data_IF_701493260038
#
_entry.id   IF_701493260038
#
_cell.length_a   1.000
_cell.length_b   1.000
_cell.length_c   1.000
_cell.angle_alpha   90.00
_cell.angle_beta   90.00
_cell.angle_gamma   90.00
#
_symmetry.space_group_name_H-M   'P 1'
#
loop_
_entity.id
_entity.type
_entity.pdbx_description
1 polymer ?
#
# COMPACT_ATOMS: atom_id res chain seq x y z
N UNK A 1 14.89 13.36 13.02
CA UNK A 1 14.12 14.49 11.84
C UNK A 1 13.09 13.35 10.68
N UNK A 2 11.98 13.35 11.35
CA UNK A 2 10.69 12.90 11.66
C UNK A 2 10.48 13.44 9.54
N UNK A 3 10.54 12.87 8.91
CA UNK A 3 9.96 13.12 6.93
C UNK A 3 8.59 12.58 7.52
N UNK A 4 7.14 13.54 7.84
CA UNK A 4 6.12 13.09 7.20
C UNK A 4 5.84 12.54 5.75
N UNK A 5 5.36 11.29 5.62
CA UNK A 5 5.01 10.32 3.91
C UNK A 5 4.31 11.70 3.14
N UNK A 6 3.56 13.09 3.75
CA UNK A 6 3.09 13.82 2.73
C UNK A 6 3.96 14.48 2.43
N UNK A 7 5.17 14.54 2.94
CA UNK A 7 6.01 15.64 2.31
C UNK A 7 7.06 15.40 1.72
N UNK A 8 7.22 13.71 1.43
CA UNK A 8 7.85 13.48 0.01
C UNK A 8 7.37 13.02 -0.75
N UNK A 9 6.33 13.00 -0.97
CA UNK A 9 5.38 12.73 -1.96
C UNK A 9 4.33 14.56 -3.04
N UNK A 10 4.87 15.37 -1.83
CA UNK A 10 4.55 16.80 -2.36
C UNK A 10 4.31 16.67 -4.10
N UNK A 11 3.23 17.12 -4.60
CA UNK A 11 3.29 17.17 -6.17
C UNK A 11 2.26 16.30 -6.44
N UNK A 12 2.27 14.50 -5.60
CA UNK A 12 0.91 14.06 -5.85
C UNK A 12 -0.56 14.33 -5.65
N UNK A 13 -1.25 14.50 -6.06
CA UNK A 13 -2.57 13.89 -5.36
C UNK A 13 -3.48 12.45 -4.92
N UNK A 14 -2.84 12.66 -3.43
CA UNK A 14 -3.17 11.31 -2.83
C UNK A 14 -4.19 11.33 -1.73
N UNK A 15 -4.49 10.18 -1.27
CA UNK A 15 -5.64 10.13 -0.59
C UNK A 15 -5.39 9.27 0.89
N UNK A 16 -5.34 9.54 2.00
CA UNK A 16 -5.20 8.19 2.89
C UNK A 16 -6.19 7.38 3.20
N UNK A 17 -5.56 6.07 3.48
CA UNK A 17 -6.22 4.87 3.50
C UNK A 17 -7.69 5.10 3.96
N UNK A 18 -8.48 4.49 2.98
CA UNK A 18 -10.32 4.30 3.11
C UNK A 18 -10.86 2.70 2.97
N UNK A 19 -11.22 2.22 4.14
CA UNK A 19 -10.91 0.48 4.41
C UNK A 19 -12.21 0.19 3.19
N UNK A 20 -12.92 1.24 3.09
CA UNK A 20 -13.94 1.14 1.97
C UNK A 20 -13.95 1.18 0.48
N UNK A 21 -12.70 1.57 0.26
CA UNK A 21 -11.65 1.83 -0.88
C UNK A 21 -10.71 0.36 -1.21
N UNK A 22 -10.47 -0.18 -0.39
CA UNK A 22 -9.45 -0.97 -0.21
C UNK A 22 -8.84 -1.67 0.93
N UNK A 23 -8.33 -3.30 0.62
CA UNK A 23 -7.72 -3.81 2.17
C UNK A 23 -7.09 -2.94 2.61
N UNK A 24 -6.70 -3.81 4.41
CA UNK A 24 -5.69 -3.03 5.14
C UNK A 24 -3.97 -3.40 4.43
N UNK A 25 -3.96 -4.63 3.82
CA UNK A 25 -2.93 -5.69 3.51
C UNK A 25 -2.62 -5.75 1.95
N UNK A 26 -1.47 -5.26 1.01
CA UNK A 26 -1.64 -5.18 0.11
C UNK A 26 -0.56 -7.77 0.05
N UNK A 27 -1.47 -8.16 -1.07
CA UNK A 27 -0.53 -8.89 -0.96
C UNK A 27 0.18 -9.37 -1.56
N UNK A 28 1.69 -10.12 -1.47
CA UNK A 28 2.95 -10.70 -2.11
C UNK A 28 3.13 -11.55 -1.79
N UNK A 29 3.14 -12.40 -3.49
CA UNK A 29 3.36 -13.50 -3.59
C UNK A 29 4.90 -14.19 -4.32
N UNK A 30 5.61 -13.13 -4.27
CA UNK A 30 7.07 -13.36 -5.12
C UNK A 30 8.30 -14.20 -4.09
N UNK A 31 7.61 -14.34 -2.86
CA UNK A 31 8.67 -15.58 -2.15
C UNK A 31 7.96 -16.45 -1.88
N UNK A 32 8.80 -17.22 -0.44
CA UNK A 32 8.95 -18.62 -0.18
C UNK A 32 7.39 -18.60 0.22
N UNK A 33 6.85 -17.82 0.62
CA UNK A 33 5.58 -17.66 1.39
C UNK A 33 4.75 -16.19 1.28
N UNK A 34 3.61 -15.90 0.89
CA UNK A 34 3.26 -14.80 0.78
C UNK A 34 3.42 -14.11 2.32
N UNK A 35 3.36 -12.69 1.45
CA UNK A 35 3.98 -10.90 2.26
C UNK A 35 2.46 -10.47 2.21
N UNK A 36 1.76 -10.28 3.68
CA UNK A 36 0.80 -9.28 3.65
C UNK A 36 0.85 -8.55 4.60
N UNK A 37 1.50 -6.94 3.17
CA UNK A 37 2.51 -5.64 3.95
C UNK A 37 0.77 -5.06 4.42
N UNK A 38 1.15 -4.57 5.57
CA UNK A 38 0.31 -3.59 5.91
C UNK A 38 0.15 -1.82 5.45
N UNK A 39 -0.68 -1.66 4.80
CA UNK A 39 -0.99 -0.19 3.92
C UNK A 39 -1.69 0.40 4.30
N UNK A 40 -1.87 0.26 5.74
CA UNK A 40 -2.90 1.26 6.32
C UNK A 40 -2.60 2.53 6.67
N UNK A 41 -1.44 2.85 6.75
CA UNK A 41 -0.36 4.15 6.91
C UNK A 41 0.13 4.63 5.40
N UNK A 42 -0.56 4.18 4.44
CA UNK A 42 0.28 4.43 3.01
C UNK A 42 -0.76 5.83 2.44
N UNK A 43 -0.17 6.03 1.37
CA UNK A 43 -0.81 7.23 0.56
C UNK A 43 -1.49 6.68 -0.61
N UNK A 44 -2.72 6.55 -1.15
CA UNK A 44 -3.15 6.01 -2.09
C UNK A 44 -3.46 7.36 -3.58
N UNK A 45 -2.53 7.09 -4.47
CA UNK A 45 -2.79 7.21 -5.95
C UNK A 45 -3.69 6.52 -6.50
N UNK A 46 -4.64 7.26 -7.52
CA UNK A 46 -5.66 6.62 -7.83
C UNK A 46 -5.75 7.46 -9.45
N UNK A 47 -5.48 6.54 -10.53
CA UNK A 47 -5.47 7.23 -12.01
C UNK A 47 -6.65 7.12 -12.29
N UNK A 48 -7.35 8.35 -13.54
CA UNK A 48 -8.25 8.40 -14.06
C UNK A 48 -9.28 6.77 -14.68
N UNK A 49 -8.55 6.04 -15.12
CA UNK A 49 -8.78 4.59 -15.31
C UNK A 49 -8.83 3.37 -14.01
N UNK A 50 -9.64 4.25 -12.68
CA UNK A 50 -9.55 3.57 -11.64
C UNK A 50 -8.48 3.00 -10.98
N UNK A 51 -7.59 2.55 -11.11
CA UNK A 51 -6.37 1.58 -11.19
C UNK A 51 -5.64 2.62 -10.30
N UNK A 52 -5.31 1.70 -8.93
CA UNK A 52 -4.78 2.32 -7.28
C UNK A 52 -3.49 1.58 -7.34
N UNK A 53 -2.08 2.34 -6.57
CA UNK A 53 -1.47 2.36 -5.95
C UNK A 53 -1.55 2.82 -4.62
N UNK A 54 -1.09 2.39 -3.74
CA UNK A 54 -0.58 2.99 -2.55
C UNK A 54 1.39 2.94 -2.36
N UNK A 55 1.61 4.06 -1.98
CA UNK A 55 2.98 4.73 -1.35
C UNK A 55 2.76 4.68 0.11
N UNK A 56 4.10 3.93 0.29
CA UNK A 56 4.51 3.99 1.87
C UNK A 56 5.95 4.19 2.14
N UNK A 57 6.43 4.62 3.19
CA UNK A 57 7.48 5.06 3.92
C UNK A 57 7.97 4.25 4.90
N UNK A 58 8.46 3.16 4.83
CA UNK A 58 8.69 2.57 5.69
C UNK A 58 10.73 1.97 5.85
N UNK A 59 11.30 2.43 6.78
CA UNK A 59 12.60 2.49 7.39
C UNK A 59 13.49 3.04 6.21
N UNK A 60 12.65 3.97 5.60
CA UNK A 60 13.94 4.52 4.48
C UNK A 60 13.77 4.36 3.16
N UNK A 61 12.85 3.29 3.09
CA UNK A 61 12.35 2.48 1.82
C UNK A 61 11.30 3.17 1.22
N UNK A 62 10.77 3.09 -0.11
CA UNK A 62 9.55 3.89 -0.53
C UNK A 62 8.78 2.69 -0.76
N UNK A 63 7.64 2.13 -0.53
CA UNK A 63 6.77 1.22 -1.12
C UNK A 63 5.86 1.58 -2.42
N UNK A 64 5.87 0.96 -3.23
CA UNK A 64 4.90 1.26 -4.16
C UNK A 64 3.89 0.04 -4.97
N UNK A 65 2.69 0.02 -4.48
CA UNK A 65 2.32 -1.53 -4.34
C UNK A 65 1.00 -1.17 -5.45
N UNK A 66 0.70 -1.89 -6.22
CA UNK A 66 -0.46 -1.40 -7.13
C UNK A 66 -1.66 -2.50 -7.34
N UNK A 67 -2.64 -2.18 -6.98
CA UNK A 67 -3.59 -2.68 -6.39
C UNK A 67 -4.50 -3.33 -8.17
N UNK A 68 -4.28 -4.73 -8.39
CA UNK A 68 -5.10 -5.42 -9.09
C UNK A 68 -6.79 -5.90 -8.75
N UNK A 69 -6.45 -6.14 -7.41
CA UNK A 69 -7.43 -6.68 -6.52
C UNK A 69 -7.57 -5.67 -5.06
N UNK A 70 -8.83 -5.02 -4.65
CA UNK A 70 -8.43 -4.03 -3.56
C UNK A 70 -8.76 -4.46 -2.57
N UNK A 71 -9.78 -5.87 -2.41
CA UNK A 71 -9.74 -6.72 -1.06
C UNK A 71 -9.21 -8.15 -1.55
N UNK A 72 -8.10 -8.24 -1.35
CA UNK A 72 -7.68 -9.83 -1.26
C UNK A 72 -7.57 -10.51 -0.24
N UNK A 73 -8.07 -11.96 -0.46
CA UNK A 73 -7.91 -12.56 0.68
C UNK A 73 -6.67 -12.90 1.20
N UNK A 74 -5.99 -12.88 3.13
CA UNK A 74 -4.99 -13.09 3.54
C UNK A 74 -4.35 -14.50 3.31
N UNK A 75 -3.57 -14.96 2.71
CA UNK A 75 -3.19 -16.26 3.09
C UNK A 75 -2.89 -17.23 4.49
N UNK A 76 -3.54 -18.12 5.06
CA UNK A 76 -3.08 -18.21 6.53
C UNK A 76 -1.70 -18.33 7.09
N UNK A 77 -1.15 -18.79 5.41
CA UNK A 77 0.69 -18.58 5.90
C UNK A 77 1.22 -17.99 5.76
N UNK A 78 0.59 -16.34 5.19
CA UNK A 78 1.04 -15.14 4.99
C UNK A 78 2.03 -14.96 6.18
N UNK A 79 3.20 -13.94 6.18
CA UNK A 79 3.96 -13.27 7.11
C UNK A 79 3.59 -12.08 6.96
N UNK A 80 2.80 -11.11 8.01
CA UNK A 80 2.75 -10.12 8.32
C UNK A 80 3.80 -9.26 8.74
N UNK A 81 3.79 -8.27 7.59
CA UNK A 81 4.73 -7.05 7.86
C UNK A 81 4.25 -5.81 8.31
#
# INVERSE_FOLDING_TARGET
MVMEISNIFDGLTTKVWDPSNRGKYFIREDGCKPTAIDCSLGLDIVREDGLMATLTLEKGHVGFYTWHQRFPEIPKNAVIL
#
